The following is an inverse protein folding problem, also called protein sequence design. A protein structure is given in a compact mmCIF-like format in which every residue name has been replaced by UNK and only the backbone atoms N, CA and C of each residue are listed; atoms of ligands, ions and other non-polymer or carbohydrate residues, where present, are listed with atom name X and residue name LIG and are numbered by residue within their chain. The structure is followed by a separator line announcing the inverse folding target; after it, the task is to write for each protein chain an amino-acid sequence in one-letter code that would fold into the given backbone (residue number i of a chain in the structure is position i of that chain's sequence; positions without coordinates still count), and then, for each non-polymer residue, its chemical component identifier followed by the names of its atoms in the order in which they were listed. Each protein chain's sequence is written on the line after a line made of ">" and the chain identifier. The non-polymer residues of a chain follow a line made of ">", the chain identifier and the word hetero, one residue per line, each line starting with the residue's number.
data_IF_197973683100
#
_entry.id   IF_197973683100
#
_cell.length_a   1.000
_cell.length_b   1.000
_cell.length_c   1.000
_cell.angle_alpha   90.00
_cell.angle_beta   90.00
_cell.angle_gamma   90.00
#
_symmetry.space_group_name_H-M   'P 1'
#
loop_
_entity.id
_entity.type
_entity.pdbx_description
1 polymer ?
#
# COMPACT_ATOMS: atom_id res chain seq x y z
N UNK A 1 7.45 3.08 -4.62
CA UNK A 1 8.12 3.19 -3.34
C UNK A 1 8.58 4.95 -3.37
N UNK A 2 9.49 5.02 -4.10
CA UNK A 2 9.97 6.62 -3.91
C UNK A 2 8.82 7.63 -3.37
N UNK A 3 7.77 7.81 -4.26
CA UNK A 3 6.57 8.67 -4.22
C UNK A 3 5.54 8.42 -2.61
N UNK A 4 5.59 7.31 -2.88
CA UNK A 4 5.13 6.72 -1.27
C UNK A 4 5.69 7.33 -0.19
N UNK A 5 7.40 7.22 0.43
CA UNK A 5 8.14 7.37 0.81
C UNK A 5 8.17 9.23 1.22
N UNK A 6 7.97 9.90 0.04
CA UNK A 6 7.86 11.58 0.16
C UNK A 6 6.56 11.90 0.49
N UNK A 7 5.19 11.05 0.27
CA UNK A 7 4.28 11.60 0.77
C UNK A 7 4.05 11.00 2.09
N UNK A 8 4.95 9.96 2.74
CA UNK A 8 4.63 10.54 4.46
C UNK A 8 4.57 8.95 5.08
N UNK A 9 4.53 7.92 3.74
CA UNK A 9 4.28 6.27 4.26
C UNK A 9 5.48 5.82 5.44
N UNK A 10 4.63 5.20 6.73
CA UNK A 10 5.87 4.96 7.71
C UNK A 10 6.19 3.59 7.52
N UNK A 11 5.37 2.25 6.43
CA UNK A 11 5.53 0.71 6.51
C UNK A 11 5.22 0.67 5.45
N UNK A 12 6.15 0.57 4.29
CA UNK A 12 6.03 -0.48 3.31
C UNK A 12 6.46 -2.27 3.52
N UNK A 13 5.49 -2.62 3.08
CA UNK A 13 5.31 -4.35 3.25
C UNK A 13 4.83 -4.48 1.23
N UNK A 14 6.37 -4.93 0.96
CA UNK A 14 5.95 -5.72 -0.86
C UNK A 14 5.23 -7.11 -0.90
N UNK A 15 4.12 -7.08 -1.19
CA UNK A 15 3.10 -8.22 -1.49
C UNK A 15 2.93 -9.19 -2.97
N UNK A 16 3.10 -10.48 -2.66
CA UNK A 16 3.13 -10.97 -3.58
C UNK A 16 1.54 -11.99 -3.95
N UNK A 17 0.49 -11.20 -4.71
CA UNK A 17 -0.69 -11.78 -5.17
C UNK A 17 -0.90 -12.57 -5.69
N UNK A 18 -2.20 -13.01 -6.30
CA UNK A 18 -2.21 -14.35 -7.42
C UNK A 18 -2.04 -13.61 -8.97
N UNK A 19 -2.25 -12.12 -9.08
CA UNK A 19 -1.90 -11.62 -10.47
C UNK A 19 -0.22 -11.00 -10.12
N UNK A 20 0.21 -11.43 -9.92
CA UNK A 20 1.77 -10.67 -9.61
C UNK A 20 2.57 -11.48 -10.88
N UNK A 21 2.50 -10.80 -11.78
CA UNK A 21 3.75 -11.15 -12.67
C UNK A 21 4.79 -11.80 -12.39
N UNK A 22 5.54 -10.55 -11.97
CA UNK A 22 6.92 -10.98 -11.17
C UNK A 22 7.35 -11.92 -10.25
N UNK A 23 7.85 -12.80 -10.22
CA UNK A 23 8.36 -13.64 -9.05
C UNK A 23 9.16 -13.52 -9.02
N UNK A 24 9.94 -12.89 -7.96
CA UNK A 24 11.67 -12.55 -7.57
C UNK A 24 11.87 -13.97 -6.86
N UNK A 25 12.89 -14.21 -7.98
CA UNK A 25 13.34 -15.84 -7.18
C UNK A 25 14.14 -15.57 -6.21
N UNK A 26 14.20 -16.76 -5.06
CA UNK A 26 14.69 -16.59 -3.66
C UNK A 26 15.95 -16.14 -3.92
N UNK A 27 17.09 -16.18 -4.64
CA UNK A 27 18.24 -15.70 -4.51
C UNK A 27 18.46 -14.78 -5.46
N UNK A 28 17.31 -13.68 -5.53
CA UNK A 28 17.81 -12.26 -5.97
C UNK A 28 16.55 -11.42 -5.30
N UNK A 29 16.20 -11.51 -3.64
CA UNK A 29 15.30 -11.33 -2.79
C UNK A 29 16.03 -10.25 -2.23
N UNK A 30 17.10 -10.95 -1.87
CA UNK A 30 17.86 -9.69 -1.06
C UNK A 30 18.36 -8.44 -1.74
N UNK A 31 19.18 -8.74 -3.05
CA UNK A 31 19.40 -7.70 -4.09
C UNK A 31 18.22 -6.74 -3.95
N UNK A 32 16.84 -7.23 -4.00
CA UNK A 32 15.99 -6.84 -4.51
C UNK A 32 15.57 -5.31 -3.20
N UNK A 33 15.65 -6.24 -2.00
CA UNK A 33 15.63 -5.55 -1.25
C UNK A 33 16.46 -4.70 -0.72
N UNK A 34 17.54 -4.36 -0.67
CA UNK A 34 18.77 -3.55 -0.67
C UNK A 34 18.42 -2.63 -2.01
N UNK A 35 18.24 -2.82 -2.92
CA UNK A 35 18.02 -1.78 -4.08
C UNK A 35 16.46 -0.72 -4.25
N UNK A 36 15.69 -1.94 -3.18
CA UNK A 36 14.34 -1.01 -2.47
C UNK A 36 14.89 -0.09 -1.55
N UNK A 37 15.70 -0.80 -0.24
CA UNK A 37 16.15 0.41 0.70
C UNK A 37 16.85 1.44 0.21
N UNK A 38 17.34 1.53 -0.48
CA UNK A 38 18.73 2.69 -0.99
C UNK A 38 17.30 3.98 -1.88
N UNK A 39 16.08 3.12 -2.55
CA UNK A 39 15.12 4.25 -2.70
C UNK A 39 14.84 5.16 -1.58
N UNK A 40 13.98 3.93 -0.76
CA UNK A 40 13.64 4.71 0.25
C UNK A 40 14.74 5.73 1.18
N UNK A 41 15.70 5.40 1.03
CA UNK A 41 17.02 6.74 1.45
C UNK A 41 16.99 7.49 0.44
N UNK A 42 17.03 7.74 -0.55
CA UNK A 42 17.35 8.50 -1.53
C UNK A 42 15.83 9.48 -1.09
N UNK A 43 14.69 9.07 -1.37
CA UNK A 43 13.53 9.49 -1.04
C UNK A 43 13.35 10.34 -0.24
N UNK A 44 13.96 9.84 1.22
CA UNK A 44 14.10 10.44 2.52
C UNK A 44 14.54 11.50 2.41
N UNK A 45 16.24 11.43 2.50
CA UNK A 45 17.13 12.49 1.93
C UNK A 45 16.36 13.87 1.10
N UNK A 46 15.76 13.35 0.04
CA UNK A 46 14.97 14.74 -0.94
C UNK A 46 14.06 15.07 -0.41
N UNK A 47 13.27 14.15 0.30
CA UNK A 47 11.72 14.85 1.10
C UNK A 47 11.95 16.02 2.46
N UNK A 48 12.98 15.58 3.00
CA UNK A 48 13.70 16.19 4.41
C UNK A 48 13.18 15.45 5.49
N UNK A 49 12.64 14.55 5.37
CA UNK A 49 12.75 12.98 6.47
C UNK A 49 13.60 12.76 7.24
N UNK A 50 12.89 12.86 8.50
CA UNK A 50 13.84 12.72 9.63
C UNK A 50 13.94 11.24 10.01
N UNK A 51 12.96 10.27 9.24
CA UNK A 51 12.61 9.12 9.80
C UNK A 51 12.60 7.61 8.67
N UNK A 52 13.02 7.02 7.95
CA UNK A 52 13.17 6.26 6.97
C UNK A 52 11.67 5.52 7.40
N UNK A 53 11.28 5.26 5.72
CA UNK A 53 9.78 4.17 6.25
C UNK A 53 10.57 2.39 6.61
N UNK A 54 9.76 1.60 7.50
CA UNK A 54 10.20 0.45 7.36
C UNK A 54 10.03 -0.43 6.34
N UNK A 55 11.09 -1.05 5.82
CA UNK A 55 10.83 -2.31 4.90
C UNK A 55 10.48 -3.51 5.31
N UNK A 56 9.84 -3.53 4.82
CA UNK A 56 9.50 -5.66 5.53
C UNK A 56 10.03 -6.05 4.14
N UNK A 57 10.07 -7.79 4.60
CA UNK A 57 10.66 -9.01 3.92
C UNK A 57 8.92 -8.94 2.88
N UNK A 58 9.60 -9.22 1.83
CA UNK A 58 8.27 -9.65 0.86
C UNK A 58 7.50 -10.81 1.43
N UNK A 59 6.41 -10.35 1.29
CA UNK A 59 4.99 -11.55 1.98
C UNK A 59 4.07 -11.87 1.12
N UNK A 60 3.49 -13.05 0.83
CA UNK A 60 2.15 -13.60 0.09
C UNK A 60 1.27 -12.65 0.75
N UNK A 61 0.51 -12.33 0.14
CA UNK A 61 -1.11 -11.54 0.32
C UNK A 61 -2.03 -12.95 0.72
N UNK A 62 -2.20 -13.10 2.08
CA UNK A 62 -3.15 -14.05 2.37
C UNK A 62 -4.07 -13.27 4.11
N UNK A 63 -4.74 -14.34 4.47
CA UNK A 63 -5.56 -13.69 5.53
C UNK A 63 -4.48 -13.25 6.87
N UNK A 64 -3.27 -13.95 7.19
CA UNK A 64 -2.24 -13.32 8.11
C UNK A 64 -1.70 -12.19 7.98
N UNK A 65 -1.31 -12.11 6.53
CA UNK A 65 -0.63 -10.99 6.28
C UNK A 65 -1.41 -9.78 6.26
N UNK A 66 -2.53 -9.83 5.84
CA UNK A 66 -3.48 -9.07 6.18
C UNK A 66 -4.79 -8.73 7.67
N UNK A 67 -4.09 -10.14 8.67
CA UNK A 67 -4.33 -9.24 9.99
C UNK A 67 -3.13 -8.90 10.41
N UNK A 68 -1.85 -9.11 9.95
CA UNK A 68 -1.00 -8.70 10.93
C UNK A 68 -0.65 -7.19 10.15
N UNK A 69 -0.94 -6.84 9.24
CA UNK A 69 -0.88 -5.00 8.97
C UNK A 69 -2.39 -4.44 8.92
N UNK A 70 -3.34 -5.24 9.85
CA UNK A 70 -4.65 -4.58 9.92
C UNK A 70 -4.29 -3.17 10.63
N UNK A 71 -4.89 -1.62 9.66
CA UNK A 71 -4.82 -0.76 10.95
C UNK A 71 -6.03 -0.45 11.37
N UNK A 72 -6.42 0.55 12.15
CA UNK A 72 -8.10 1.41 12.23
C UNK A 72 -8.67 1.76 11.00
N UNK A 73 -7.97 1.99 10.12
CA UNK A 73 -8.47 2.21 9.09
C UNK A 73 -7.89 0.93 7.80
N UNK A 74 -8.52 0.14 6.96
CA UNK A 74 -7.43 -0.86 6.15
C UNK A 74 -8.61 -0.56 5.20
N UNK A 75 -7.97 -0.34 3.84
CA UNK A 75 -8.54 -0.11 2.69
C UNK A 75 -7.57 -1.01 1.53
N UNK A 76 -8.61 -2.06 0.83
CA UNK A 76 -7.89 -2.59 0.01
C UNK A 76 -8.22 -1.57 -1.59
N UNK A 77 -8.07 -1.29 -2.28
CA UNK A 77 -8.01 -0.59 -3.63
C UNK A 77 -8.44 -1.60 -4.64
N UNK A 78 -9.28 -1.88 -5.24
CA UNK A 78 -10.14 -2.18 -6.28
C UNK A 78 -10.67 -1.25 -7.26
N UNK A 79 -10.89 -1.60 -8.43
CA UNK A 79 -12.18 -0.72 -9.47
C UNK A 79 -13.60 -1.25 -9.08
N UNK A 80 -13.88 -2.50 -8.88
CA UNK A 80 -15.15 -2.32 -8.13
C UNK A 80 -15.59 -2.30 -6.41
N UNK A 81 -14.70 -1.38 -5.80
CA UNK A 81 -14.91 -0.59 -4.44
C UNK A 81 -15.98 0.42 -4.50
N UNK A 82 -16.41 0.79 -3.46
CA UNK A 82 -17.32 1.95 -3.21
C UNK A 82 -16.27 3.16 -2.86
N UNK A 83 -17.07 4.77 -3.35
CA UNK A 83 -16.62 5.62 -3.29
C UNK A 83 -16.44 6.49 -1.44
N UNK A 84 -15.73 5.45 -0.96
CA UNK A 84 -16.25 5.91 0.87
C UNK A 84 -15.28 5.59 1.74
N UNK A 85 -14.54 7.04 2.68
CA UNK A 85 -13.51 6.85 2.96
C UNK A 85 -14.03 7.46 4.23
N UNK A 86 -15.27 6.16 5.36
CA UNK A 86 -15.86 6.99 6.36
C UNK A 86 -14.85 6.14 7.68
N UNK A 87 -14.07 7.02 8.25
CA UNK A 87 -13.50 6.40 9.66
C UNK A 87 -13.38 8.27 10.29
N UNK A 88 -13.66 8.12 12.05
CA UNK A 88 -13.12 9.15 12.73
C UNK A 88 -11.67 9.05 13.17
N UNK A 89 -11.21 10.11 12.53
CA UNK A 89 -9.56 9.72 12.91
C UNK A 89 -8.75 8.73 13.37
N UNK A 90 -8.68 7.66 11.95
CA UNK A 90 -7.82 6.25 12.63
C UNK A 90 -6.12 6.85 13.13
N UNK A 91 -6.12 6.10 13.85
CA UNK A 91 -4.20 6.32 14.55
C UNK A 91 -3.43 5.88 13.36
N UNK A 92 -4.02 4.22 12.35
CA UNK A 92 -3.14 3.77 11.96
C UNK A 92 -3.71 3.51 10.71
N UNK A 93 -3.41 3.67 9.49
CA UNK A 93 -4.20 3.27 8.25
C UNK A 93 -3.38 2.26 7.61
N UNK A 94 -4.23 0.86 6.80
CA UNK A 94 -3.42 0.21 6.16
C UNK A 94 -3.72 0.14 4.73
N UNK A 95 -2.76 0.74 3.38
CA UNK A 95 -3.73 0.82 2.26
C UNK A 95 -3.08 -0.59 1.60
N UNK A 96 -3.72 -1.43 0.43
CA UNK A 96 -3.16 -2.64 0.11
C UNK A 96 -3.71 -2.10 -1.70
N UNK A 97 -2.61 -2.07 -2.55
CA UNK A 97 -2.62 -1.67 -3.65
C UNK A 97 -1.99 -2.76 -4.86
N UNK A 98 -3.40 -3.42 -5.43
CA UNK A 98 -3.48 -4.16 -6.43
C UNK A 98 -1.62 -4.30 -7.62
N UNK A 99 -1.43 -4.86 -8.27
CA UNK A 99 -0.85 -5.50 -9.69
C UNK A 99 -1.50 -4.73 -10.47
N UNK A 100 -0.67 -4.58 -11.41
CA UNK A 100 -1.06 -4.26 -13.23
C UNK A 100 -2.73 -5.30 -13.58
N UNK A 101 -2.84 -6.70 -12.84
CA UNK A 101 -3.68 -7.33 -13.13
C UNK A 101 -4.88 -7.49 -12.18
N UNK A 102 -4.18 -6.75 -11.09
CA UNK A 102 -5.53 -6.13 -10.28
C UNK A 102 -5.54 -7.51 -9.34
N UNK A 103 -6.57 -7.78 -8.49
CA UNK A 103 -6.90 -8.51 -7.75
C UNK A 103 -7.89 -9.48 -8.11
N UNK A 104 -7.86 -11.08 -7.70
CA UNK A 104 -9.09 -11.91 -7.66
C UNK A 104 -10.23 -11.63 -6.82
N UNK A 105 -11.06 -12.74 -7.80
CA UNK A 105 -12.62 -12.38 -6.25
C UNK A 105 -12.15 -12.70 -4.72
N UNK A 106 -11.65 -13.97 -5.18
CA UNK A 106 -11.01 -14.89 -3.80
C UNK A 106 -10.03 -13.51 -2.77
N UNK A 107 -9.34 -12.92 -3.22
CA UNK A 107 -8.50 -11.73 -2.59
C UNK A 107 -9.25 -10.82 -2.01
N UNK A 108 -10.56 -10.67 -2.95
CA UNK A 108 -11.09 -9.33 -2.09
C UNK A 108 -12.31 -9.74 -1.36
N UNK A 109 -12.64 -11.05 -1.61
CA UNK A 109 -13.42 -11.09 -0.32
C UNK A 109 -12.87 -11.71 0.73
N UNK A 110 -11.44 -12.30 0.44
CA UNK A 110 -10.53 -12.95 1.60
C UNK A 110 -10.61 -11.16 2.54
N UNK A 111 -10.24 -10.17 1.39
CA UNK A 111 -9.81 -8.92 2.15
C UNK A 111 -11.58 -7.98 3.40
N UNK A 112 -12.17 -8.11 2.96
CA UNK A 112 -13.77 -8.08 3.34
C UNK A 112 -13.81 -9.18 4.39
N UNK A 113 -13.56 -10.51 4.78
CA UNK A 113 -13.92 -11.37 5.55
C UNK A 113 -12.70 -10.76 6.79
N UNK A 114 -11.59 -10.00 6.79
CA UNK A 114 -10.57 -9.62 7.25
C UNK A 114 -10.79 -8.20 7.88
N UNK A 115 -11.54 -7.71 7.69
CA UNK A 115 -12.40 -6.17 8.13
C UNK A 115 -11.80 -5.09 7.51
N UNK A 116 -11.32 -5.51 5.94
CA UNK A 116 -11.27 -4.17 4.72
C UNK A 116 -12.03 -3.76 4.07
N UNK A 117 -12.20 -2.54 3.79
CA UNK A 117 -13.07 -1.64 3.05
C UNK A 117 -12.33 -1.67 1.90
N UNK A 118 -13.49 -2.16 0.83
CA UNK A 118 -12.92 -2.73 -1.09
C UNK A 118 -13.43 -0.93 -1.08
N UNK A 119 -12.48 -0.10 -1.65
CA UNK A 119 -12.26 1.34 -2.31
C UNK A 119 -11.96 1.34 -3.69
N UNK A 120 -13.04 1.88 -4.27
CA UNK A 120 -12.22 2.57 -5.73
C UNK A 120 -11.99 4.50 -5.67
N UNK A 121 -11.13 5.15 -6.25
CA UNK A 121 -11.25 6.48 -6.24
C UNK A 121 -11.45 7.03 -7.49
N UNK A 122 -12.91 7.30 -7.58
CA UNK A 122 -13.24 8.05 -9.09
C UNK A 122 -13.52 6.70 -10.24
N UNK A 123 -13.63 7.48 -11.26
CA UNK A 123 -14.00 6.23 -12.27
C UNK A 123 -12.76 5.78 -13.53
N UNK A 124 -12.09 6.17 -13.37
CA UNK A 124 -10.50 5.77 -14.04
C UNK A 124 -9.58 4.78 -13.21
N UNK A 125 -9.84 3.76 -14.40
CA UNK A 125 -8.42 2.45 -13.78
C UNK A 125 -6.76 3.31 -13.95
N UNK A 126 -6.44 3.40 -12.48
CA UNK A 126 -4.94 3.44 -12.55
C UNK A 126 -3.51 3.18 -12.45
N UNK A 127 -2.93 3.45 -12.76
CA UNK A 127 -1.73 2.31 -12.99
C UNK A 127 -0.88 2.13 -11.49
N UNK A 128 -0.48 1.02 -11.46
CA UNK A 128 -0.09 0.56 -10.11
C UNK A 128 1.25 1.66 -9.56
N UNK A 129 1.65 2.36 -10.32
CA UNK A 129 2.57 3.45 -9.56
C UNK A 129 1.95 4.92 -9.25
N UNK A 130 0.48 4.74 -10.43
CA UNK A 130 -0.46 6.07 -9.79
C UNK A 130 -1.02 5.81 -8.42
N UNK A 131 -1.80 4.83 -8.29
CA UNK A 131 -2.87 4.49 -7.42
C UNK A 131 -2.39 4.73 -6.27
N UNK A 132 -1.03 4.27 -5.57
CA UNK A 132 -0.72 5.03 -4.24
C UNK A 132 -0.43 6.28 -4.10
N UNK A 133 0.07 6.94 -4.58
CA UNK A 133 -0.14 8.81 -5.15
C UNK A 133 -0.96 9.13 -4.74
N UNK A 134 -2.25 8.41 -5.15
CA UNK A 134 -3.44 9.45 -5.24
C UNK A 134 -3.78 8.65 -3.61
N UNK A 135 -3.90 7.44 -3.35
CA UNK A 135 -4.57 6.65 -2.48
C UNK A 135 -3.33 7.78 -0.62
N UNK A 136 -2.57 7.80 -1.04
CA UNK A 136 -1.59 8.40 0.27
C UNK A 136 -1.91 9.63 -0.02
N UNK A 137 -2.13 10.30 -1.09
CA UNK A 137 -2.64 12.23 -0.76
C UNK A 137 -3.68 12.35 -0.01
N UNK A 138 -5.02 11.69 -0.49
CA UNK A 138 -6.17 11.80 0.00
C UNK A 138 -5.77 11.35 1.17
N UNK A 139 -5.58 10.52 1.95
CA UNK A 139 -5.32 9.66 3.45
C UNK A 139 -4.59 10.91 4.21
N UNK A 140 -3.80 11.52 3.26
CA UNK A 140 -3.05 12.86 4.40
C UNK A 140 -3.62 13.66 4.24
N UNK A 141 -4.21 14.19 4.00
CA UNK A 141 -5.24 15.29 3.66
C UNK A 141 -6.50 15.62 4.15
N UNK A 142 -6.96 14.00 4.36
CA UNK A 142 -7.81 13.80 5.79
C UNK A 142 -7.54 13.41 6.60
N UNK A 143 -6.70 12.66 7.29
CA UNK A 143 -6.02 12.48 8.43
C UNK A 143 -5.14 12.58 8.74
N UNK A 144 -3.62 12.84 7.81
CA UNK A 144 -2.47 13.43 7.79
C UNK A 144 -2.06 14.61 7.80
N UNK A 145 -1.09 15.36 7.17
CA UNK A 145 -0.03 16.25 7.36
C UNK A 145 -0.32 17.35 6.52
N UNK A 146 -1.10 16.95 5.17
CA UNK A 146 -1.04 17.59 3.72
C UNK A 146 -2.34 18.93 4.37
N UNK A 147 -3.28 18.75 5.26
CA UNK A 147 -4.54 19.28 5.57
C UNK A 147 -3.99 20.97 6.51
N UNK A 148 -3.02 21.23 7.13
CA UNK A 148 -2.80 21.88 8.07
C UNK A 148 -1.67 22.99 7.66
#
# INVERSE_FOLDING_TARGET
>A
MQKSTELGVSTIVPVFSSNTVVRIKEDKIEKKINHWRNILISASEQSGRTKLPDLMDPIKLDSDCLQKYKGDLSIFYDTTGQDSYAVNKPKEITVVIGPEGGFTEVEKTMAIDNGYSVIKSGPRLMRTETAPIMALSILQYLYGDLSN
#
